data_IF_276390187252
#
_entry.id   IF_276390187252
#
_cell.length_a   1.000
_cell.length_b   1.000
_cell.length_c   1.000
_cell.angle_alpha   90.00
_cell.angle_beta   90.00
_cell.angle_gamma   90.00
#
_symmetry.space_group_name_H-M   'P 1'
#
loop_
_entity.id
_entity.type
_entity.pdbx_description
1 polymer ?
#
# COMPACT_ATOMS: atom_id res chain seq x y z
N UNK A 1 35.27 -6.06 -15.52
CA UNK A 1 34.14 -5.85 -15.27
C UNK A 1 33.29 -5.08 -14.78
N UNK A 2 33.30 -4.07 -16.15
CA UNK A 2 32.68 -2.97 -16.31
C UNK A 2 30.99 -2.83 -15.70
N UNK A 3 31.05 -2.52 -14.31
CA UNK A 3 29.62 -2.47 -13.87
C UNK A 3 28.78 -1.76 -14.60
N UNK A 4 28.08 -2.01 -15.64
CA UNK A 4 27.35 -0.63 -15.97
C UNK A 4 26.84 0.22 -15.46
N UNK A 5 26.77 1.37 -14.91
CA UNK A 5 26.42 2.17 -13.84
C UNK A 5 25.28 2.32 -14.57
N UNK A 6 23.50 1.50 -14.15
CA UNK A 6 22.29 1.45 -14.34
C UNK A 6 21.65 2.76 -13.73
N UNK A 7 21.29 3.83 -14.95
CA UNK A 7 21.42 4.83 -14.68
C UNK A 7 19.32 5.37 -13.38
N UNK A 8 19.54 6.36 -13.77
CA UNK A 8 17.89 6.93 -12.75
C UNK A 8 16.74 6.26 -13.78
N UNK A 9 17.03 6.92 -15.47
CA UNK A 9 15.82 6.29 -15.91
C UNK A 9 15.52 5.16 -16.56
N UNK A 10 16.53 4.10 -16.31
CA UNK A 10 16.75 2.75 -16.24
C UNK A 10 16.13 2.34 -14.97
N UNK A 11 16.07 2.39 -14.16
CA UNK A 11 15.07 2.15 -12.91
C UNK A 11 13.77 2.49 -12.87
N UNK A 12 13.41 3.67 -13.46
CA UNK A 12 12.02 4.35 -13.62
C UNK A 12 11.55 3.33 -14.49
N UNK A 13 11.90 2.78 -16.09
CA UNK A 13 11.61 2.40 -16.83
C UNK A 13 11.45 0.79 -16.33
N UNK A 14 12.11 0.29 -15.51
CA UNK A 14 12.41 -1.70 -15.45
C UNK A 14 11.18 -1.32 -14.68
N UNK A 15 10.99 -0.50 -13.18
CA UNK A 15 9.70 -0.40 -12.61
C UNK A 15 8.25 -0.26 -12.94
N UNK A 16 8.76 0.59 -14.12
CA UNK A 16 7.38 0.80 -15.18
C UNK A 16 6.89 -0.71 -15.82
N UNK A 17 7.36 -1.46 -16.19
CA UNK A 17 7.09 -2.19 -17.41
C UNK A 17 7.17 -3.40 -15.84
N UNK A 18 7.22 -3.67 -14.64
CA UNK A 18 6.95 -4.27 -13.70
C UNK A 18 5.70 -4.01 -13.37
N UNK A 19 5.12 -3.41 -13.15
CA UNK A 19 3.79 -2.85 -12.65
C UNK A 19 2.48 -3.85 -12.35
N UNK A 20 2.57 -4.66 -13.54
CA UNK A 20 1.47 -5.64 -13.47
C UNK A 20 1.85 -6.94 -12.98
N UNK A 21 3.38 -7.14 -13.00
CA UNK A 21 4.00 -8.77 -13.25
C UNK A 21 4.79 -8.92 -12.00
N UNK A 22 5.83 -8.46 -11.26
CA UNK A 22 6.38 -8.60 -9.94
C UNK A 22 6.62 -7.42 -9.62
N UNK A 23 6.18 -7.60 -7.97
CA UNK A 23 6.80 -6.58 -6.43
C UNK A 23 7.54 -6.65 -6.32
N UNK A 24 8.59 -7.65 -6.85
CA UNK A 24 10.13 -7.41 -6.40
C UNK A 24 10.92 -7.01 -7.08
N UNK A 25 10.62 -6.86 -8.66
CA UNK A 25 11.55 -5.73 -9.46
C UNK A 25 11.15 -4.90 -9.01
N UNK A 26 9.84 -4.11 -8.43
CA UNK A 26 9.46 -2.75 -8.38
C UNK A 26 10.13 -2.51 -6.87
N UNK A 27 10.28 -3.46 -6.38
CA UNK A 27 10.73 -3.34 -4.96
C UNK A 27 12.55 -3.04 -4.85
N UNK A 28 12.81 -3.73 -5.64
CA UNK A 28 14.51 -3.42 -6.22
C UNK A 28 15.02 -1.67 -6.49
N UNK A 29 14.25 -1.90 -7.66
CA UNK A 29 13.82 -0.88 -8.42
C UNK A 29 14.12 0.66 -7.21
N UNK A 30 13.14 0.79 -6.69
CA UNK A 30 13.33 1.36 -5.33
C UNK A 30 13.89 1.58 -4.53
N UNK A 31 14.74 0.32 -4.18
CA UNK A 31 14.92 0.20 -3.30
C UNK A 31 17.12 0.99 -3.69
N UNK A 32 17.36 0.75 -4.78
CA UNK A 32 18.38 0.95 -5.57
C UNK A 32 18.42 2.99 -5.78
N UNK A 33 16.77 2.77 -6.26
CA UNK A 33 16.68 4.63 -6.74
C UNK A 33 16.69 5.15 -5.42
N UNK A 34 16.45 5.04 -4.15
CA UNK A 34 16.73 5.65 -2.93
C UNK A 34 17.67 5.77 -2.36
N UNK A 35 18.84 5.17 -3.25
CA UNK A 35 20.37 4.70 -2.17
C UNK A 35 21.26 5.37 -3.33
N UNK A 36 20.83 5.49 -4.43
CA UNK A 36 21.78 6.08 -5.37
C UNK A 36 20.91 7.80 -5.93
N UNK A 37 19.84 7.85 -5.60
CA UNK A 37 19.33 8.91 -6.55
C UNK A 37 18.28 9.32 -6.09
N UNK A 38 17.38 9.51 -4.82
CA UNK A 38 16.66 10.25 -3.99
C UNK A 38 17.11 11.18 -3.71
N UNK A 39 18.19 11.83 -3.28
CA UNK A 39 19.06 13.14 -2.76
C UNK A 39 17.80 14.13 -1.95
N UNK A 40 17.51 13.65 -1.36
CA UNK A 40 16.13 14.24 -0.35
C UNK A 40 14.69 14.56 -0.69
N UNK A 41 14.62 13.21 -2.31
CA UNK A 41 13.44 13.02 -2.66
C UNK A 41 12.98 11.33 -1.70
N UNK A 42 11.71 11.62 -1.98
CA UNK A 42 10.73 10.34 -0.91
C UNK A 42 10.49 8.96 -1.77
N UNK A 43 10.19 8.21 -1.11
CA UNK A 43 9.20 7.00 -2.11
C UNK A 43 8.40 7.56 -3.10
N UNK A 44 7.83 8.40 -2.29
CA UNK A 44 6.46 9.01 -2.73
C UNK A 44 6.79 9.59 -4.18
N UNK A 45 8.28 10.58 -4.37
CA UNK A 45 8.83 10.98 -5.42
C UNK A 45 8.88 9.85 -6.21
N UNK A 46 9.43 8.43 -6.03
CA UNK A 46 9.52 7.59 -6.98
C UNK A 46 8.35 7.08 -7.35
N UNK A 47 7.02 7.03 -6.34
CA UNK A 47 5.71 6.42 -7.21
C UNK A 47 5.13 7.53 -8.14
N UNK A 48 5.40 8.46 -8.26
CA UNK A 48 4.84 9.71 -9.09
C UNK A 48 5.63 9.09 -10.34
N UNK A 49 6.56 9.12 -10.20
CA UNK A 49 7.42 8.34 -11.83
C UNK A 49 6.82 7.02 -12.54
N UNK A 50 6.29 6.14 -11.71
CA UNK A 50 6.34 4.85 -12.03
C UNK A 50 4.24 4.66 -11.90
N UNK A 51 3.70 5.53 -11.56
CA UNK A 51 2.53 5.84 -11.25
C UNK A 51 2.04 4.66 -9.97
N UNK A 52 2.47 4.82 -8.98
CA UNK A 52 2.28 4.19 -7.45
C UNK A 52 2.14 5.14 -6.42
N UNK A 53 1.38 4.88 -5.64
CA UNK A 53 1.27 5.77 -4.04
C UNK A 53 3.07 5.59 -3.72
N UNK A 54 3.37 6.58 -3.08
CA UNK A 54 4.72 6.60 -1.71
C UNK A 54 4.64 5.36 -0.86
N UNK A 55 2.99 5.36 -0.53
CA UNK A 55 3.16 4.06 0.45
C UNK A 55 3.24 2.68 -0.19
N UNK A 56 2.80 2.53 -1.42
CA UNK A 56 3.09 1.23 -2.30
C UNK A 56 4.25 1.02 -2.68
N UNK A 57 5.47 2.12 -2.67
CA UNK A 57 6.38 2.06 -3.08
C UNK A 57 7.19 1.54 -2.24
N UNK A 58 6.92 2.02 -0.85
CA UNK A 58 7.78 1.78 0.49
C UNK A 58 7.37 0.47 0.72
N UNK A 59 6.44 -0.11 0.77
CA UNK A 59 6.06 -1.43 0.98
C UNK A 59 6.82 -2.09 0.56
N UNK A 60 7.40 -2.18 -0.69
CA UNK A 60 7.52 -3.02 -1.67
C UNK A 60 8.92 -2.91 -1.84
N UNK A 61 9.72 -1.85 -1.30
CA UNK A 61 10.68 -1.62 -0.80
C UNK A 61 11.08 -2.29 0.50
N UNK A 62 10.62 -2.01 1.33
CA UNK A 62 10.77 -2.78 2.57
C UNK A 62 10.98 -4.23 2.60
N UNK A 63 9.69 -4.91 1.80
CA UNK A 63 10.01 -5.99 1.37
C UNK A 63 10.98 -6.61 1.15
N UNK A 64 11.26 -6.02 -0.14
CA UNK A 64 13.02 -6.24 -0.94
C UNK A 64 13.91 -5.89 0.19
N UNK A 65 14.11 -5.30 0.58
CA UNK A 65 15.37 -4.65 1.88
C UNK A 65 15.61 -5.76 2.64
N UNK A 66 14.32 -6.03 3.14
CA UNK A 66 14.70 -7.26 4.32
C UNK A 66 14.76 -8.32 4.00
N UNK A 67 14.07 -9.32 3.02
CA UNK A 67 13.92 -10.36 2.40
C UNK A 67 14.81 -10.72 1.35
N UNK A 68 15.78 -9.89 0.46
CA UNK A 68 16.09 -9.47 -0.68
C UNK A 68 17.40 -11.22 -0.76
N UNK A 69 17.81 -11.21 0.10
CA UNK A 69 18.84 -12.36 0.06
C UNK A 69 18.31 -13.87 0.34
N UNK A 70 17.37 -13.71 0.77
CA UNK A 70 16.46 -15.30 1.35
C UNK A 70 15.35 -15.44 0.41
N UNK A 71 14.93 -14.73 -0.29
CA UNK A 71 13.60 -14.81 -1.00
C UNK A 71 13.59 -16.32 -2.11
N UNK A 72 14.56 -16.28 -2.61
CA UNK A 72 15.11 -17.21 -3.62
C UNK A 72 14.88 -18.69 -2.91
N UNK A 73 15.40 -18.88 -1.45
CA UNK A 73 15.23 -19.90 -0.78
C UNK A 73 13.90 -20.68 -0.56
N UNK A 74 13.13 -19.74 -1.13
CA UNK A 74 11.11 -19.66 -0.95
C UNK A 74 10.52 -19.60 -2.40
N UNK A 75 10.73 -20.81 -3.01
CA UNK A 75 10.46 -20.96 -4.51
C UNK A 75 8.63 -21.00 -4.70
N UNK A 76 7.92 -21.58 -3.66
CA UNK A 76 6.85 -21.47 -3.43
C UNK A 76 5.89 -20.53 -2.97
N UNK A 77 6.40 -19.49 -2.35
CA UNK A 77 5.91 -18.31 -1.81
C UNK A 77 5.67 -17.11 -2.78
N UNK A 78 4.85 -16.22 -2.19
CA UNK A 78 4.51 -14.89 -3.31
C UNK A 78 4.81 -14.12 -2.24
N UNK A 79 5.05 -12.74 -3.24
CA UNK A 79 5.37 -11.48 -2.46
C UNK A 79 4.95 -11.28 -1.13
N UNK A 80 2.71 -11.75 -1.52
CA UNK A 80 2.05 -11.65 0.23
C UNK A 80 2.83 -12.05 0.98
N UNK A 81 3.07 -13.02 1.03
CA UNK A 81 3.67 -13.75 2.14
C UNK A 81 5.14 -13.42 3.18
N UNK A 82 5.60 -12.68 2.10
CA UNK A 82 6.37 -11.74 2.77
C UNK A 82 6.47 -10.41 3.30
N UNK A 83 5.43 -9.94 2.45
CA UNK A 83 4.96 -8.82 3.16
C UNK A 83 4.21 -9.11 4.60
N UNK A 84 3.29 -9.87 4.63
CA UNK A 84 2.84 -9.66 5.94
C UNK A 84 3.62 -10.28 7.33
N UNK A 85 5.32 -10.78 6.62
CA UNK A 85 5.90 -11.22 7.67
C UNK A 85 7.08 -10.65 8.00
N UNK A 86 6.85 -9.10 7.39
CA UNK A 86 7.51 -7.94 7.54
C UNK A 86 7.71 -7.15 8.38
N UNK A 87 7.21 -7.63 9.81
CA UNK A 87 7.14 -7.45 11.28
C UNK A 87 6.93 -8.28 12.23
N UNK A 88 7.58 -9.15 11.52
CA UNK A 88 7.06 -10.44 12.60
C UNK A 88 8.58 -10.78 13.14
N UNK A 89 8.53 -11.21 14.43
CA UNK A 89 10.01 -11.37 14.86
C UNK A 89 10.42 -13.34 14.76
N UNK A 90 9.21 -13.88 14.44
CA UNK A 90 9.21 -15.08 14.43
C UNK A 90 9.30 -15.42 12.42
N UNK A 91 9.17 -14.43 11.41
CA UNK A 91 9.06 -14.35 10.17
C UNK A 91 9.90 -15.48 9.57
N UNK A 92 10.84 -15.83 10.07
CA UNK A 92 11.90 -17.31 9.07
C UNK A 92 11.26 -18.39 9.63
N UNK A 93 10.42 -18.60 10.83
CA UNK A 93 9.58 -20.01 10.90
C UNK A 93 8.73 -20.21 10.26
N UNK A 94 7.94 -18.86 10.46
CA UNK A 94 6.49 -18.70 9.62
C UNK A 94 6.98 -19.39 7.78
N UNK A 95 7.90 -18.07 7.58
CA UNK A 95 8.05 -18.33 6.02
C UNK A 95 8.19 -20.04 5.74
N UNK A 96 9.55 -20.98 6.76
CA UNK A 96 9.66 -21.74 6.18
C UNK A 96 8.55 -23.01 6.38
N UNK A 97 7.50 -22.80 7.15
CA UNK A 97 6.51 -23.55 7.15
C UNK A 97 5.46 -23.28 6.32
N UNK A 98 5.28 -21.87 6.13
CA UNK A 98 4.58 -21.81 4.93
C UNK A 98 4.97 -22.50 3.61
N UNK A 99 6.93 -22.90 3.37
CA UNK A 99 7.22 -23.10 2.27
C UNK A 99 7.10 -24.56 2.19
N UNK A 100 6.60 -25.29 3.10
CA UNK A 100 6.77 -26.97 3.59
C UNK A 100 5.93 -27.44 3.36
N UNK A 101 4.78 -26.68 4.31
CA UNK A 101 3.02 -27.02 3.64
C UNK A 101 2.72 -26.38 2.49
N UNK A 102 3.29 -25.92 1.47
CA UNK A 102 2.81 -25.16 -0.23
C UNK A 102 1.35 -23.65 0.90
N UNK A 103 1.58 -23.57 2.12
CA UNK A 103 0.26 -22.94 2.60
C UNK A 103 0.08 -21.44 1.97
N UNK A 104 -1.58 -20.94 2.22
CA UNK A 104 -1.73 -19.58 1.59
C UNK A 104 -1.14 -18.89 2.93
N UNK A 105 -1.21 -17.14 2.59
CA UNK A 105 -0.82 -16.44 4.07
C UNK A 105 -1.91 -16.72 5.04
N UNK A 106 -2.89 -16.86 4.59
CA UNK A 106 -4.45 -17.16 5.94
C UNK A 106 -3.72 -18.01 6.81
N UNK A 107 -3.31 -19.63 5.87
CA UNK A 107 -3.30 -20.44 7.04
C UNK A 107 -1.90 -20.26 7.53
N UNK A 108 -0.85 -19.64 7.14
CA UNK A 108 0.32 -18.86 7.84
C UNK A 108 0.25 -17.73 8.90
N UNK A 109 -0.80 -17.01 8.78
CA UNK A 109 -1.01 -16.11 9.93
C UNK A 109 -1.87 -17.11 10.61
N UNK A 110 -2.72 -17.78 10.69
CA UNK A 110 -3.38 -18.78 11.20
C UNK A 110 -2.18 -19.63 12.57
N UNK A 111 -1.42 -20.65 11.65
CA UNK A 111 -0.41 -21.28 12.19
C UNK A 111 0.23 -20.69 12.95
N UNK A 112 0.87 -19.14 12.73
CA UNK A 112 1.33 -17.94 13.71
C UNK A 112 0.99 -17.93 14.93
N UNK A 113 -0.58 -17.42 14.85
CA UNK A 113 -1.26 -17.26 16.10
C UNK A 113 -0.98 -18.66 16.81
N UNK A 114 -1.46 -19.91 16.57
CA UNK A 114 -1.79 -21.11 16.63
C UNK A 114 -0.28 -21.17 17.83
N UNK A 115 1.36 -20.96 16.96
CA UNK A 115 2.14 -21.38 18.39
C UNK A 115 2.28 -20.41 19.27
N UNK A 116 1.82 -19.05 19.02
CA UNK A 116 1.73 -18.05 20.10
C UNK A 116 0.63 -18.30 21.46
N UNK A 117 -0.05 -19.63 21.34
CA UNK A 117 -1.21 -19.88 22.05
C UNK A 117 -2.48 -19.20 21.50
N UNK A 118 -2.64 -18.08 20.56
CA UNK A 118 -3.53 -17.55 20.39
C UNK A 118 -4.87 -18.02 20.69
N UNK A 119 -6.44 -17.79 20.62
CA UNK A 119 -7.21 -18.28 20.16
C UNK A 119 -7.76 -18.25 19.04
N UNK A 120 -7.89 -19.32 18.05
CA UNK A 120 -8.43 -18.96 16.26
C UNK A 120 -9.47 -19.54 16.42
N UNK A 121 -10.47 -19.13 17.05
CA UNK A 121 -11.45 -18.67 17.41
C UNK A 121 -12.79 -17.35 17.69
N UNK A 122 -11.17 -16.02 17.74
CA UNK A 122 -11.52 -15.08 17.97
C UNK A 122 -11.23 -14.51 16.43
N UNK A 123 -11.82 -13.38 15.74
CA UNK A 123 -11.59 -12.88 14.69
C UNK A 123 -9.95 -12.18 14.99
N UNK A 124 -8.83 -12.25 13.98
CA UNK A 124 -7.95 -12.09 13.74
C UNK A 124 -7.57 -10.57 14.12
N UNK A 125 -6.96 -10.37 15.54
CA UNK A 125 -6.87 -8.99 16.16
C UNK A 125 -5.53 -8.60 14.79
N UNK A 126 -6.00 -7.46 13.96
CA UNK A 126 -5.60 -6.92 12.80
C UNK A 126 -4.39 -5.98 13.17
N UNK A 127 -3.65 -6.60 13.96
CA UNK A 127 -2.12 -5.59 13.92
C UNK A 127 -1.33 -6.35 13.20
N UNK A 128 -2.42 -6.16 11.59
CA UNK A 128 -1.17 -6.06 10.70
C UNK A 128 -1.11 -4.37 10.39
N UNK A 129 -0.23 -3.79 10.51
CA UNK A 129 -0.39 -2.31 10.22
C UNK A 129 -0.41 -1.55 9.08
N UNK A 130 -0.95 -3.10 8.12
CA UNK A 130 -1.56 -2.58 6.21
C UNK A 130 -2.18 -3.62 6.18
N UNK A 131 -3.26 -3.72 7.12
CA UNK A 131 -4.32 -4.31 5.89
C UNK A 131 -5.28 -3.45 4.95
N UNK A 132 -4.58 -4.23 4.04
CA UNK A 132 -5.16 -3.82 2.71
C UNK A 132 -5.30 -4.96 2.09
N UNK A 133 -6.97 -5.03 1.90
CA UNK A 133 -7.40 -6.40 0.98
C UNK A 133 -7.04 -6.07 -0.55
N UNK A 134 -7.27 -7.36 -1.37
CA UNK A 134 -6.53 -6.98 -2.50
C UNK A 134 -6.91 -6.33 -3.59
N UNK A 135 -7.35 -4.69 -3.36
CA UNK A 135 -7.43 -4.03 -4.27
C UNK A 135 -6.44 -3.55 -4.77
N UNK A 136 -5.32 -3.37 -4.04
CA UNK A 136 -3.86 -2.92 -4.44
C UNK A 136 -3.16 -4.05 -5.39
N UNK A 137 -3.69 -4.82 -6.09
CA UNK A 137 -2.71 -6.08 -6.56
C UNK A 137 -3.22 -5.38 -8.48
N UNK A 138 -4.27 -4.99 -8.25
CA UNK A 138 -4.78 -4.14 -9.21
C UNK A 138 -4.06 -3.07 -9.95
N UNK A 139 -2.91 -2.74 -10.48
CA UNK A 139 -2.89 -1.68 -11.42
C UNK A 139 -3.81 -0.61 -11.94
N UNK A 140 -4.57 0.16 -11.08
CA UNK A 140 -5.45 0.56 -11.79
C UNK A 140 -4.88 1.93 -13.15
N UNK A 141 -5.11 1.27 -14.39
CA UNK A 141 -4.34 1.62 -15.01
C UNK A 141 -5.07 3.40 -15.53
N UNK A 142 -4.16 4.16 -14.97
CA UNK A 142 -4.57 5.66 -15.23
C UNK A 142 -4.99 5.70 -16.51
N UNK A 143 -6.13 6.63 -16.40
CA UNK A 143 -6.39 7.56 -17.18
C UNK A 143 -5.30 8.27 -17.92
N UNK A 144 -4.88 8.02 -19.33
CA UNK A 144 -3.40 8.57 -19.80
C UNK A 144 -4.24 10.56 -20.18
N UNK A 145 -4.33 11.42 -19.94
CA UNK A 145 -4.21 12.59 -19.85
C UNK A 145 -3.39 13.08 -20.80
N UNK A 146 -4.19 13.30 -22.18
CA UNK A 146 -3.20 13.83 -23.50
C UNK A 146 -2.75 15.17 -23.02
N UNK A 147 -1.42 15.45 -23.19
CA UNK A 147 -1.03 16.89 -23.24
C UNK A 147 -1.74 17.66 -24.66
N UNK A 148 -3.21 18.27 -24.13
CA UNK A 148 -3.61 18.56 -25.37
C UNK A 148 -4.34 20.10 -25.33
N UNK A 149 -5.03 20.12 -24.17
CA UNK A 149 -6.60 21.13 -23.35
C UNK A 149 -5.64 22.61 -22.69
N UNK A 150 -4.77 23.09 -23.05
CA UNK A 150 -4.46 24.37 -23.02
C UNK A 150 -5.66 25.74 -23.81
N UNK A 151 -6.85 25.64 -23.19
CA UNK A 151 -7.52 26.94 -23.59
C UNK A 151 -7.79 27.67 -22.53
N UNK A 152 -7.59 28.70 -22.42
CA UNK A 152 -7.54 30.27 -21.54
C UNK A 152 -8.66 31.00 -21.71
N UNK A 153 -9.32 31.11 -20.57
CA UNK A 153 -10.04 32.08 -20.43
C UNK A 153 -10.15 32.19 -18.91
N UNK A 154 -9.98 33.18 -18.10
CA UNK A 154 -9.66 34.50 -18.56
C UNK A 154 -9.99 35.63 -17.08
N UNK A 155 -9.52 36.31 -16.15
CA UNK A 155 -10.15 37.57 -16.18
C UNK A 155 -9.57 37.54 -14.27
N UNK A 156 -8.80 38.94 -14.10
CA UNK A 156 -9.36 39.39 -12.63
C UNK A 156 -8.46 40.13 -12.10
N UNK A 157 -7.45 40.96 -12.11
CA UNK A 157 -6.68 42.41 -11.15
C UNK A 157 -6.97 42.35 -10.05
N UNK A 158 -5.56 42.46 -9.53
CA UNK A 158 -5.27 43.56 -8.43
C UNK A 158 -3.84 43.41 -8.04
N UNK A 159 -2.82 44.06 -8.65
CA UNK A 159 -2.43 45.68 -8.66
C UNK A 159 -1.81 46.17 -7.61
N UNK A 160 -0.81 46.50 -7.90
CA UNK A 160 0.37 47.30 -6.61
C UNK A 160 1.26 46.67 -6.03
N UNK A 161 2.29 47.26 -5.44
CA UNK A 161 3.08 48.36 -5.81
C UNK A 161 4.33 47.97 -5.16
N UNK A 162 5.46 48.81 -5.95
CA UNK A 162 7.06 49.26 -5.76
C UNK A 162 7.66 49.37 -3.82
N UNK A 163 8.80 48.42 -3.72
CA UNK A 163 9.85 49.44 -3.94
C UNK A 163 10.98 49.30 -2.69
N UNK A 164 12.36 49.43 -3.09
CA UNK A 164 13.52 49.70 -1.85
C UNK A 164 14.14 48.56 -1.87
N UNK A 165 15.36 48.79 -2.04
CA UNK A 165 16.76 48.07 -1.85
C UNK A 165 17.15 48.76 -0.59
N UNK A 166 18.25 48.03 -0.12
CA UNK A 166 19.05 48.43 1.22
C UNK A 166 20.03 46.95 1.76
N UNK A 167 21.39 47.11 1.07
CA UNK A 167 22.55 46.53 1.24
C UNK A 167 23.15 46.61 2.43
N UNK A 168 23.32 45.87 3.66
CA UNK A 168 24.33 45.83 4.61
C UNK A 168 24.62 43.98 5.06
N UNK A 169 25.65 43.60 3.78
CA UNK A 169 26.57 42.58 4.82
C UNK A 169 27.63 43.38 6.06
N UNK A 170 28.21 42.33 6.76
CA UNK A 170 28.83 41.04 7.20
C UNK A 170 29.09 41.20 8.45
N UNK A 171 28.94 40.09 9.18
CA UNK A 171 29.85 39.68 10.40
C UNK A 171 29.96 37.81 11.02
N UNK A 172 31.42 37.76 10.54
CA UNK A 172 31.54 36.05 10.55
C UNK A 172 31.68 35.93 12.43
N UNK A 173 31.43 34.36 12.82
CA UNK A 173 32.03 34.24 13.66
C UNK A 173 32.56 32.83 13.30
N UNK A 174 33.14 32.22 12.98
CA UNK A 174 33.82 31.14 12.80
C UNK A 174 33.86 29.66 14.02
N UNK A 175 32.87 28.62 13.61
CA UNK A 175 33.66 27.17 13.93
C UNK A 175 33.14 25.96 13.48
N UNK A 176 34.55 25.35 13.45
CA UNK A 176 34.21 24.00 12.15
C UNK A 176 33.11 23.16 12.22
N UNK A 177 32.99 22.42 11.15
CA UNK A 177 32.44 21.08 10.83
C UNK A 177 32.59 20.14 11.86
N UNK A 178 31.81 19.38 12.62
CA UNK A 178 31.55 17.98 12.36
C UNK A 178 30.07 16.84 12.15
N UNK A 179 29.76 16.60 10.36
CA UNK A 179 29.27 15.80 10.20
C UNK A 179 28.50 14.78 11.65
N UNK A 180 27.34 14.67 12.04
CA UNK A 180 26.66 13.55 12.38
C UNK A 180 25.25 13.36 11.79
N UNK A 181 24.72 12.91 10.76
CA UNK A 181 23.61 12.82 10.07
C UNK A 181 22.71 11.60 10.92
N UNK A 182 22.25 12.21 11.68
CA UNK A 182 21.00 11.33 12.49
C UNK A 182 20.07 12.00 12.38
N UNK A 183 19.17 11.64 11.32
CA UNK A 183 17.92 11.96 10.96
C UNK A 183 17.09 9.95 11.24
N UNK A 184 16.75 9.85 12.16
CA UNK A 184 16.04 9.43 12.76
C UNK A 184 14.72 9.55 13.81
N UNK A 185 13.70 9.67 12.84
CA UNK A 185 12.73 10.27 13.27
C UNK A 185 11.87 9.89 14.41
N UNK A 186 12.75 8.49 14.98
CA UNK A 186 11.60 8.06 16.35
C UNK A 186 13.30 7.97 17.35
N UNK A 187 14.04 8.69 17.63
CA UNK A 187 15.09 8.56 18.71
C UNK A 187 14.41 8.26 20.15
N UNK A 188 15.12 7.64 20.98
CA UNK A 188 14.71 7.59 22.44
C UNK A 188 14.49 8.56 23.39
N UNK A 189 15.00 9.88 22.50
CA UNK A 189 15.31 11.22 24.07
C UNK A 189 14.33 11.98 23.48
N UNK A 190 13.35 11.42 21.97
CA UNK A 190 12.18 12.64 21.82
C UNK A 190 10.46 12.26 22.36
N UNK A 191 10.87 11.44 24.05
CA UNK A 191 9.66 11.33 24.77
C UNK A 191 9.89 12.66 25.73
N UNK A 192 8.97 13.68 25.02
CA UNK A 192 8.31 15.22 25.87
C UNK A 192 7.51 14.15 27.03
N UNK A 193 7.15 14.72 28.03
CA UNK A 193 6.40 14.23 29.12
C UNK A 193 4.66 14.48 28.21
N UNK A 194 4.11 12.76 28.42
CA UNK A 194 2.65 12.38 27.90
C UNK A 194 1.64 13.63 28.11
N UNK A 195 1.11 14.09 27.23
CA UNK A 195 0.21 14.72 27.35
C UNK A 195 -1.27 13.65 27.49
N UNK A 196 -1.79 13.82 28.69
CA UNK A 196 -2.81 12.76 28.98
C UNK A 196 -4.08 12.72 28.16
N UNK A 197 -4.93 11.24 28.67
CA UNK A 197 -6.03 11.10 28.68
C UNK A 197 -6.96 12.04 27.42
N UNK A 198 -6.73 11.88 26.33
CA UNK A 198 -7.60 11.79 25.54
C UNK A 198 -7.77 10.68 24.10
N UNK A 199 -8.69 9.91 24.17
CA UNK A 199 -9.07 9.04 23.68
C UNK A 199 -10.04 9.42 22.15
N UNK A 200 -9.33 9.66 21.53
CA UNK A 200 -9.65 9.74 19.71
C UNK A 200 -10.82 8.72 19.70
N UNK A 201 -11.82 8.89 20.08
CA UNK A 201 -12.99 7.96 19.28
C UNK A 201 -12.91 8.34 17.73
N UNK A 202 -12.58 6.71 17.44
CA UNK A 202 -12.69 6.37 16.01
C UNK A 202 -14.32 6.80 15.73
N UNK A 203 -14.62 7.79 15.02
CA UNK A 203 -16.07 8.22 14.31
C UNK A 203 -16.71 6.89 13.85
N UNK A 204 -17.18 6.61 13.78
CA UNK A 204 -18.14 5.40 13.58
C UNK A 204 -18.53 5.67 12.05
N UNK A 205 -18.66 5.04 10.99
CA UNK A 205 -19.04 5.77 10.06
C UNK A 205 -20.05 5.90 9.31
N UNK A 206 -20.43 6.81 9.55
CA UNK A 206 -21.86 7.47 9.21
C UNK A 206 -22.71 6.31 8.61
N UNK A 207 -24.06 6.09 9.05
CA UNK A 207 -25.22 5.24 8.37
C UNK A 207 -25.24 5.71 6.88
N UNK A 208 -25.08 6.82 6.32
CA UNK A 208 -25.25 7.71 5.29
C UNK A 208 -23.98 6.60 4.49
N UNK A 209 -22.63 6.53 4.84
CA UNK A 209 -21.69 6.02 4.28
C UNK A 209 -21.65 4.43 4.38
N UNK A 210 -22.31 3.72 4.91
CA UNK A 210 -21.90 2.77 4.99
C UNK A 210 -22.96 1.84 3.67
N UNK A 211 -24.35 2.59 3.78
CA UNK A 211 -25.61 2.81 2.99
C UNK A 211 -25.31 2.85 1.41
N UNK A 212 -23.92 4.19 1.58
CA UNK A 212 -23.68 4.31 -0.12
C UNK A 212 -21.93 3.14 -0.43
N UNK A 213 -21.80 3.02 0.13
CA UNK A 213 -21.19 1.80 0.47
C UNK A 213 -21.57 0.09 -0.22
N UNK A 214 -22.49 0.43 0.26
CA UNK A 214 -23.31 -0.92 0.48
C UNK A 214 -23.97 -0.67 -1.11
N UNK A 215 -24.55 0.09 -1.53
CA UNK A 215 -25.04 0.35 -2.70
C UNK A 215 -24.37 0.11 -4.03
N UNK A 216 -22.97 0.79 -3.89
CA UNK A 216 -22.11 0.79 -4.91
C UNK A 216 -21.59 -1.23 -5.08
N UNK A 217 -21.61 -1.67 -3.86
CA UNK A 217 -21.37 -3.16 -3.91
C UNK A 217 -22.54 -3.95 -4.57
N UNK A 218 -23.63 -3.45 -4.30
CA UNK A 218 -24.72 -4.17 -5.01
C UNK A 218 -24.88 -3.89 -6.62
N UNK A 219 -24.60 -2.87 -6.68
CA UNK A 219 -24.32 -2.28 -8.12
C UNK A 219 -23.32 -2.97 -8.76
N UNK A 220 -22.20 -3.10 -8.29
CA UNK A 220 -21.19 -4.02 -8.85
C UNK A 220 -21.39 -5.52 -9.19
N UNK A 221 -22.30 -6.23 -7.83
CA UNK A 221 -22.67 -7.63 -8.03
C UNK A 221 -23.72 -7.84 -9.68
N UNK A 222 -24.63 -6.74 -9.56
CA UNK A 222 -25.45 -6.62 -10.56
C UNK A 222 -24.52 -6.80 -12.14
N UNK A 223 -24.12 -5.46 -12.02
CA UNK A 223 -23.01 -5.64 -13.18
C UNK A 223 -22.30 -6.70 -13.75
N UNK A 224 -21.77 -7.50 -12.95
CA UNK A 224 -21.26 -8.41 -12.53
C UNK A 224 -22.04 -9.98 -13.19
N UNK A 225 -23.01 -9.84 -12.68
CA UNK A 225 -24.12 -10.84 -13.64
C UNK A 225 -24.51 -10.87 -14.70
N UNK A 226 -23.49 -11.06 -15.72
CA UNK A 226 -23.78 -10.95 -17.36
C UNK A 226 -24.76 -11.98 -17.64
N UNK A 227 -25.69 -11.94 -18.97
CA UNK A 227 -26.59 -13.03 -18.88
C UNK A 227 -25.74 -14.55 -19.58
N UNK A 228 -24.85 -14.86 -19.58
CA UNK A 228 -24.17 -15.82 -20.25
C UNK A 228 -23.75 -16.06 -18.11
N UNK A 229 -23.56 -15.72 -17.85
CA UNK A 229 -23.27 -16.39 -16.17
C UNK A 229 -24.41 -16.80 -15.36
N UNK A 230 -25.64 -16.34 -16.00
CA UNK A 230 -26.91 -16.85 -15.61
C UNK A 230 -27.47 -17.62 -16.17
N UNK A 231 -27.14 -18.03 -17.28
CA UNK A 231 -27.53 -19.79 -18.34
C UNK A 231 -26.11 -20.35 -17.37
N UNK A 232 -24.92 -19.78 -17.71
CA UNK A 232 -24.34 -21.13 -16.97
C UNK A 232 -24.30 -21.71 -15.01
N UNK A 233 -25.26 -20.78 -14.56
CA UNK A 233 -25.35 -20.94 -13.09
C UNK A 233 -25.79 -22.13 -12.45
N UNK A 234 -26.35 -23.39 -13.19
CA UNK A 234 -26.91 -24.25 -13.07
C UNK A 234 -25.83 -25.40 -13.40
N UNK A 235 -24.63 -24.79 -14.08
CA UNK A 235 -23.63 -25.68 -14.14
C UNK A 235 -22.76 -25.90 -12.85
N UNK A 236 -22.53 -24.57 -12.29
CA UNK A 236 -21.83 -24.36 -10.65
C UNK A 236 -22.22 -25.51 -9.80
N UNK A 237 -21.06 -25.90 -8.91
CA UNK A 237 -20.87 -27.09 -8.10
C UNK A 237 -22.71 -26.16 -6.99
N UNK A 238 -23.19 -27.32 -6.64
CA UNK A 238 -24.24 -27.31 -5.57
C UNK A 238 -24.40 -26.37 -4.47
N UNK A 239 -23.25 -26.47 -3.85
CA UNK A 239 -22.45 -25.87 -2.56
C UNK A 239 -22.54 -24.27 -3.50
N UNK A 240 -22.33 -24.25 -3.90
CA UNK A 240 -22.02 -22.72 -4.37
C UNK A 240 -23.40 -21.36 -4.72
N UNK A 241 -24.24 -22.55 -5.50
CA UNK A 241 -25.37 -22.21 -5.83
C UNK A 241 -26.21 -21.83 -4.35
N UNK A 242 -26.62 -22.56 -3.56
CA UNK A 242 -26.86 -22.90 -2.72
C UNK A 242 -26.51 -21.61 -1.77
N UNK A 243 -25.71 -21.35 -1.53
CA UNK A 243 -24.72 -20.16 -0.85
C UNK A 243 -24.88 -18.83 -1.70
N UNK A 244 -24.89 -18.92 -2.87
CA UNK A 244 -24.95 -17.62 -3.58
C UNK A 244 -26.74 -17.09 -3.46
N UNK A 245 -27.60 -18.18 -3.61
CA UNK A 245 -29.42 -18.18 -3.26
C UNK A 245 -29.25 -17.77 -1.57
N UNK A 246 -28.96 -18.35 -0.84
CA UNK A 246 -29.21 -18.13 0.87
C UNK A 246 -28.48 -16.39 0.75
N UNK A 247 -27.64 -16.13 0.39
CA UNK A 247 -26.68 -14.76 0.23
C UNK A 247 -27.72 -13.85 -0.25
N UNK A 248 -28.43 -14.05 -1.59
CA UNK A 248 -29.67 -13.45 -2.30
C UNK A 248 -30.96 -13.30 -0.85
N UNK A 249 -31.07 -14.31 -0.40
CA UNK A 249 -32.61 -14.29 0.14
C UNK A 249 -32.29 -13.65 1.74
N UNK A 250 -31.25 -14.17 2.24
CA UNK A 250 -30.89 -12.89 3.44
C UNK A 250 -30.58 -11.59 3.42
N UNK A 251 -30.51 -10.95 2.13
CA UNK A 251 -30.24 -9.64 1.64
C UNK A 251 -31.66 -8.71 1.75
N UNK A 252 -32.68 -9.95 0.43
CA UNK A 252 -33.47 -9.49 0.95
C UNK A 252 -34.75 -9.51 1.98
N UNK A 253 -34.36 -9.96 2.82
CA UNK A 253 -35.19 -10.79 4.09
C UNK A 253 -34.89 -9.01 4.46
N UNK A 254 -33.22 -9.15 5.66
CA UNK A 254 -33.00 -7.61 6.21
C UNK A 254 -33.54 -6.25 5.03
N UNK A 255 -33.82 -6.18 4.23
CA UNK A 255 -34.26 -5.33 3.39
C UNK A 255 -35.42 -4.97 3.01
N UNK A 256 -36.13 -5.90 3.35
CA UNK A 256 -38.02 -5.68 3.45
C UNK A 256 -38.06 -5.31 4.83
N UNK A 257 -36.79 -5.47 5.74
CA UNK A 257 -37.26 -4.57 7.61
C UNK A 257 -36.80 -3.00 6.81
N UNK A 258 -36.17 -2.55 5.59
CA UNK A 258 -36.01 -1.04 5.62
C UNK A 258 -37.66 -0.31 4.61
N UNK A 259 -38.29 -1.12 4.01
CA UNK A 259 -39.57 -0.64 3.81
C UNK A 259 -40.88 -0.42 5.00
#
# INVERSE_FOLDING_TARGET
MTTETITEEDLITRAQQALSSCNWVIGECAAEWTQKYAKGRTDADFGVLIGLSGDQVYQRRRVWQTFADVYDNYTGLKWSHFYVALNWDDAAECLQWAQDMEATVAEMKAWRRAQHGEDLSEPATEESPFDVVPEYLTAETGIVRMPGDYTGVGGGSGDGETGGGGSREPQMTAASANRESDYAPFGKEARGPAPGEGASTRDEPSAEQVFRKGAAALERVVASLTPAMIEDFHDLPAELQQRFLDAVENLQARAAGLS
#
